data_IF_665142805147
#
_entry.id   IF_665142805147
#
_cell.length_a   1.000
_cell.length_b   1.000
_cell.length_c   1.000
_cell.angle_alpha   90.00
_cell.angle_beta   90.00
_cell.angle_gamma   90.00
#
_symmetry.space_group_name_H-M   'P 1'
#
loop_
_entity.id
_entity.type
_entity.pdbx_description
1 polymer ?
#
# COMPACT_ATOMS: atom_id res chain seq x y z
N UNK A 1 -31.54 18.12 -12.84
CA UNK A 1 -30.91 17.20 -14.14
C UNK A 1 -29.71 16.86 -12.77
N UNK A 2 -29.79 15.99 -12.37
CA UNK A 2 -28.15 15.59 -11.50
C UNK A 2 -27.80 14.24 -12.51
N UNK A 3 -25.96 14.59 -12.72
CA UNK A 3 -25.91 13.36 -13.50
C UNK A 3 -25.48 12.77 -12.17
N UNK A 4 -25.63 11.25 -12.19
CA UNK A 4 -25.42 10.36 -11.40
C UNK A 4 -24.16 9.79 -11.76
N UNK A 5 -22.76 10.07 -11.13
CA UNK A 5 -21.10 9.48 -11.36
C UNK A 5 -21.68 8.10 -11.37
N UNK A 6 -21.70 7.11 -12.22
CA UNK A 6 -21.44 6.18 -11.58
C UNK A 6 -19.66 6.03 -11.72
N UNK A 7 -19.05 5.51 -10.28
CA UNK A 7 -18.00 5.29 -10.05
C UNK A 7 -17.53 3.64 -10.36
N UNK A 8 -16.79 2.90 -11.21
CA UNK A 8 -16.34 2.29 -11.98
C UNK A 8 -15.11 2.05 -10.93
N UNK A 9 -15.41 1.14 -10.44
CA UNK A 9 -14.56 0.34 -9.56
C UNK A 9 -13.43 -0.88 -10.29
N UNK A 10 -12.38 -0.47 -10.71
CA UNK A 10 -11.78 -1.06 -11.54
C UNK A 10 -11.38 -2.40 -10.46
N UNK A 11 -11.90 -3.34 -10.50
CA UNK A 11 -11.33 -4.82 -9.76
C UNK A 11 -9.72 -5.34 -10.50
N UNK A 12 -8.79 -4.75 -10.27
CA UNK A 12 -7.55 -5.75 -10.85
C UNK A 12 -7.56 -6.75 -10.01
N UNK A 13 -8.04 -7.81 -11.54
CA UNK A 13 -8.11 -9.04 -11.10
C UNK A 13 -6.17 -9.81 -11.54
N UNK A 14 -5.96 -10.03 -10.14
CA UNK A 14 -4.87 -11.15 -10.34
C UNK A 14 -5.14 -12.38 -11.24
N UNK A 15 -4.66 -12.85 -12.22
CA UNK A 15 -4.95 -13.68 -13.16
C UNK A 15 -4.52 -15.07 -12.43
N UNK A 16 -5.60 -16.24 -11.66
CA UNK A 16 -5.15 -17.36 -11.91
C UNK A 16 -5.30 -18.20 -13.13
N UNK A 17 -4.87 -18.73 -13.76
CA UNK A 17 -5.04 -19.82 -14.99
C UNK A 17 -5.44 -21.14 -14.57
N UNK A 18 -6.07 -21.52 -15.11
CA UNK A 18 -6.75 -23.10 -14.97
C UNK A 18 -7.77 -23.23 -13.31
N UNK A 19 -8.79 -23.54 -14.07
CA UNK A 19 -9.77 -24.56 -15.16
C UNK A 19 -10.83 -24.37 -15.60
N UNK A 20 -10.94 -24.05 -16.86
CA UNK A 20 -12.67 -24.24 -17.05
C UNK A 20 -13.84 -25.84 -16.98
N UNK A 21 -14.95 -25.43 -16.56
CA UNK A 21 -15.39 -26.80 -17.12
C UNK A 21 -17.50 -26.38 -17.08
N UNK A 22 -17.63 -25.96 -18.26
CA UNK A 22 -19.14 -25.50 -18.41
C UNK A 22 -20.25 -26.10 -17.54
N UNK A 23 -21.32 -25.52 -17.08
CA UNK A 23 -22.57 -26.39 -17.55
C UNK A 23 -23.43 -25.29 -17.87
N UNK A 24 -24.69 -25.07 -18.33
CA UNK A 24 -25.59 -24.25 -18.85
C UNK A 24 -26.73 -24.63 -17.96
N UNK A 25 -27.41 -23.34 -17.88
CA UNK A 25 -29.20 -23.24 -17.91
C UNK A 25 -29.44 -21.47 -16.75
N UNK A 26 -30.24 -21.18 -17.27
CA UNK A 26 -31.14 -21.06 -18.22
C UNK A 26 -32.43 -21.19 -17.42
N UNK A 27 -32.98 -19.74 -17.22
CA UNK A 27 -34.59 -19.70 -16.65
C UNK A 27 -34.68 -17.82 -15.87
N UNK A 28 -35.49 -17.61 -16.93
CA UNK A 28 -36.20 -16.43 -16.91
C UNK A 28 -37.40 -15.99 -16.08
N UNK A 29 -37.13 -14.95 -15.24
CA UNK A 29 -38.81 -14.22 -14.72
C UNK A 29 -39.52 -14.26 -13.26
N UNK A 30 -39.33 -12.99 -13.05
CA UNK A 30 -40.80 -12.72 -11.74
C UNK A 30 -40.26 -11.60 -10.79
N UNK A 31 -40.88 -10.81 -11.08
CA UNK A 31 -40.80 -9.61 -10.78
C UNK A 31 -42.03 -9.29 -9.07
N UNK A 32 -41.98 -9.38 -8.29
CA UNK A 32 -42.75 -8.84 -7.26
C UNK A 32 -42.34 -7.75 -6.44
N UNK A 33 -42.86 -7.05 -6.35
CA UNK A 33 -42.26 -5.58 -5.17
C UNK A 33 -43.72 -6.04 -3.59
N UNK A 34 -43.20 -5.11 -2.81
CA UNK A 34 -43.56 -5.18 -1.51
C UNK A 34 -42.21 -5.73 -0.25
N UNK A 35 -41.94 -5.11 0.50
CA UNK A 35 -42.31 -4.05 1.54
C UNK A 35 -40.99 -3.41 1.92
N UNK A 36 -41.48 -2.50 1.98
CA UNK A 36 -40.29 -1.14 2.85
C UNK A 36 -40.48 -1.23 3.47
N UNK A 37 -39.70 -1.78 4.36
CA UNK A 37 -39.33 -1.84 6.27
C UNK A 37 -38.16 -0.72 6.34
N UNK A 38 -38.21 0.24 6.85
CA UNK A 38 -36.81 1.53 6.97
C UNK A 38 -36.41 0.62 7.29
N UNK A 39 -34.63 0.74 6.67
CA UNK A 39 -33.70 1.05 7.66
C UNK A 39 -33.51 2.03 8.12
N UNK A 40 -33.41 2.48 9.38
CA UNK A 40 -32.81 3.80 9.99
C UNK A 40 -31.23 3.74 9.77
N UNK A 41 -31.25 5.24 8.71
CA UNK A 41 -29.82 5.56 8.42
C UNK A 41 -28.89 5.75 9.64
N UNK A 42 -28.32 4.72 10.53
CA UNK A 42 -27.69 5.04 11.67
C UNK A 42 -26.17 5.07 10.63
N UNK A 43 -26.15 6.47 10.98
CA UNK A 43 -24.48 7.12 10.33
C UNK A 43 -23.65 6.58 11.40
N UNK A 44 -22.90 5.37 11.19
CA UNK A 44 -21.81 4.61 12.11
C UNK A 44 -21.10 6.33 12.03
N UNK A 45 -20.55 6.49 13.61
CA UNK A 45 -20.19 7.58 14.28
C UNK A 45 -18.48 7.41 13.20
N UNK A 46 -18.18 8.58 12.38
CA UNK A 46 -16.76 9.19 12.45
C UNK A 46 -15.36 8.32 13.69
N UNK A 47 -16.17 7.37 14.93
CA UNK A 47 -15.44 7.06 16.03
C UNK A 47 -15.12 5.39 15.86
N UNK A 48 -16.11 5.23 14.92
CA UNK A 48 -15.50 3.56 14.55
C UNK A 48 -13.75 3.46 13.83
N UNK A 49 -13.33 3.20 14.87
CA UNK A 49 -11.83 2.72 14.59
C UNK A 49 -11.59 1.05 15.54
N UNK A 50 -11.85 -0.27 14.74
CA UNK A 50 -11.83 -1.34 15.38
C UNK A 50 -10.42 -1.89 15.58
N UNK A 51 -9.33 -1.49 14.69
CA UNK A 51 -7.99 -2.24 15.32
C UNK A 51 -7.24 -1.30 16.25
N UNK A 52 -6.90 -2.37 17.05
CA UNK A 52 -5.82 -2.42 18.49
C UNK A 52 -4.76 -1.44 18.23
N UNK A 53 -5.26 -0.09 18.07
CA UNK A 53 -4.05 0.59 17.56
C UNK A 53 -4.26 2.35 18.61
N UNK A 54 -3.57 2.64 19.44
CA UNK A 54 -3.92 3.43 20.27
C UNK A 54 -4.39 5.05 19.37
N UNK A 55 -5.95 5.03 19.83
CA UNK A 55 -6.69 6.17 19.12
C UNK A 55 -6.39 7.66 19.45
N UNK A 56 -5.60 8.14 20.43
CA UNK A 56 -4.99 9.27 20.70
C UNK A 56 -4.11 9.43 19.79
N UNK A 57 -3.59 9.45 18.51
CA UNK A 57 -2.78 9.48 17.61
C UNK A 57 -2.80 10.41 17.24
N UNK A 58 -1.82 11.47 16.83
CA UNK A 58 -1.44 12.72 16.74
C UNK A 58 -0.05 12.61 15.35
N UNK A 59 -0.44 12.92 14.42
CA UNK A 59 0.43 13.18 13.22
C UNK A 59 1.36 14.37 13.72
N UNK A 60 3.10 14.55 13.70
CA UNK A 60 3.86 15.29 14.27
C UNK A 60 4.00 16.08 12.64
N UNK A 61 4.47 17.01 12.25
CA UNK A 61 4.60 18.29 11.28
C UNK A 61 3.97 18.04 10.18
N UNK A 62 2.55 18.15 10.32
CA UNK A 62 1.49 18.41 9.64
C UNK A 62 0.84 19.54 9.45
N UNK A 63 0.01 20.29 7.93
CA UNK A 63 -0.17 21.65 8.10
C UNK A 63 -1.09 21.72 7.05
N UNK A 64 -2.12 22.38 7.13
CA UNK A 64 -2.96 22.70 5.54
C UNK A 64 -2.48 23.15 4.51
N UNK A 65 -3.03 21.75 3.58
CA UNK A 65 -2.30 22.09 2.19
C UNK A 65 -1.31 20.85 2.02
N UNK A 66 -0.92 20.67 2.87
CA UNK A 66 0.23 19.35 2.63
C UNK A 66 -0.46 18.54 1.83
N UNK A 67 0.58 17.30 1.51
CA UNK A 67 -0.25 16.18 0.60
C UNK A 67 0.07 15.24 1.57
N UNK A 68 -1.05 14.28 1.10
CA UNK A 68 -1.16 13.03 2.23
C UNK A 68 -1.28 11.86 1.81
N UNK A 69 -1.14 10.81 2.30
CA UNK A 69 -1.78 9.42 1.56
C UNK A 69 -2.56 8.44 2.74
N UNK A 70 -3.82 8.32 2.49
CA UNK A 70 -4.87 7.85 2.99
C UNK A 70 -6.09 7.08 2.36
N UNK A 71 -7.00 6.11 3.67
CA UNK A 71 -8.23 5.32 2.79
C UNK A 71 -8.98 5.81 3.03
N UNK A 72 -9.11 7.49 3.18
CA UNK A 72 -10.48 8.35 3.62
C UNK A 72 -11.21 8.02 3.10
N UNK A 73 -11.23 8.16 1.34
CA UNK A 73 -12.30 8.03 0.36
C UNK A 73 -13.35 6.87 0.92
N UNK A 74 -12.65 5.70 0.62
CA UNK A 74 -12.59 4.01 0.94
C UNK A 74 -13.33 3.78 2.34
N UNK A 75 -12.94 4.33 3.73
CA UNK A 75 -13.14 4.15 5.38
C UNK A 75 -14.53 4.96 5.13
N UNK A 76 -14.67 5.98 5.07
CA UNK A 76 -15.84 7.15 4.91
C UNK A 76 -16.80 6.47 4.15
N UNK A 77 -16.40 5.88 2.93
CA UNK A 77 -17.54 4.81 2.22
C UNK A 77 -17.96 3.86 2.78
N UNK A 78 -17.45 2.72 3.47
CA UNK A 78 -16.94 1.87 4.10
C UNK A 78 -18.27 1.97 5.62
N UNK A 79 -17.52 3.04 6.19
CA UNK A 79 -18.67 3.64 7.52
C UNK A 79 -20.28 3.75 6.99
N UNK A 80 -20.25 4.37 6.47
CA UNK A 80 -21.48 5.05 5.64
C UNK A 80 -22.26 3.93 5.34
N UNK A 81 -21.46 2.40 4.51
CA UNK A 81 -22.18 0.78 4.46
C UNK A 81 -22.75 0.20 5.74
N UNK A 82 -22.07 0.72 6.49
CA UNK A 82 -21.85 -0.34 7.66
C UNK A 82 -20.85 -1.53 7.32
N UNK A 83 -20.03 -1.29 6.78
CA UNK A 83 -18.98 -2.93 6.48
C UNK A 83 -18.39 -2.84 7.81
N UNK A 84 -17.88 -3.93 7.82
CA UNK A 84 -16.66 -4.65 8.85
C UNK A 84 -15.65 -4.45 8.30
N UNK A 85 -15.32 -3.02 9.11
CA UNK A 85 -13.62 -2.31 8.42
C UNK A 85 -12.54 -3.23 8.39
N UNK A 86 -12.49 -4.43 9.40
CA UNK A 86 -11.11 -5.53 9.57
C UNK A 86 -11.51 -6.38 8.15
N UNK A 87 -12.55 -6.43 7.87
CA UNK A 87 -12.43 -7.74 6.72
C UNK A 87 -12.40 -6.39 5.32
N UNK A 88 -13.01 -5.12 5.19
CA UNK A 88 -12.76 -4.39 4.46
C UNK A 88 -11.45 -4.04 3.45
N UNK A 89 -11.35 -4.21 2.01
CA UNK A 89 -10.29 -3.23 1.78
C UNK A 89 -10.20 -2.01 1.45
N UNK A 90 -9.18 -1.18 1.71
CA UNK A 90 -9.15 0.52 1.65
C UNK A 90 -7.94 1.20 1.65
N UNK A 91 -8.25 1.13 -0.21
CA UNK A 91 -7.30 1.82 -1.02
C UNK A 91 -6.76 2.54 -0.61
N UNK A 92 -5.05 3.25 -0.32
CA UNK A 92 -4.79 4.36 -0.17
C UNK A 92 -4.23 5.78 -1.15
N UNK A 93 -4.93 6.61 -0.91
CA UNK A 93 -4.98 7.44 -2.62
C UNK A 93 -4.31 8.88 -1.71
N UNK A 94 -4.05 9.96 -3.16
CA UNK A 94 -3.70 11.25 -2.15
C UNK A 94 -4.40 11.74 -2.13
N UNK A 95 -4.46 12.81 -1.15
CA UNK A 95 -5.69 13.84 -0.48
C UNK A 95 -4.86 15.18 -0.25
N UNK A 96 -5.23 16.23 0.20
CA UNK A 96 -4.68 17.35 0.34
C UNK A 96 -5.44 17.75 2.10
N UNK A 97 -4.36 18.02 2.89
CA UNK A 97 -4.85 18.54 4.33
C UNK A 97 -5.59 19.72 4.17
N UNK A 98 -7.27 19.95 4.64
CA UNK A 98 -7.73 20.83 5.18
C UNK A 98 -8.08 21.72 6.36
N UNK A 99 -7.84 20.61 7.20
CA UNK A 99 -8.35 20.95 8.60
C UNK A 99 -7.25 19.71 9.60
N UNK A 100 -6.55 20.17 10.70
CA UNK A 100 -5.66 19.49 11.28
C UNK A 100 -6.02 19.32 13.46
N UNK A 101 -7.37 18.68 13.19
CA UNK A 101 -7.64 18.04 14.77
C UNK A 101 -7.00 17.75 15.79
N UNK A 102 -6.88 16.96 17.01
CA UNK A 102 -6.33 16.55 17.56
C UNK A 102 -5.78 15.11 17.23
N UNK A 103 -7.04 14.18 17.41
CA UNK A 103 -6.57 13.36 16.78
C UNK A 103 -7.79 12.76 15.16
N UNK A 104 -8.10 13.60 14.80
CA UNK A 104 -8.28 13.21 13.28
C UNK A 104 -8.20 14.83 12.26
N UNK A 105 -8.02 14.15 11.06
CA UNK A 105 -7.57 15.40 10.01
C UNK A 105 -9.05 14.94 8.92
N UNK A 106 -9.05 16.28 8.20
CA UNK A 106 -9.94 16.31 7.38
C UNK A 106 -9.23 16.91 6.10
N UNK A 107 -9.49 15.81 5.13
CA UNK A 107 -8.64 15.90 4.14
C UNK A 107 -9.73 16.17 2.53
N UNK A 108 -9.14 16.27 1.83
CA UNK A 108 -10.05 16.84 0.27
C UNK A 108 -9.21 15.82 -1.00
N UNK A 109 -9.98 15.45 -1.46
CA UNK A 109 -9.61 14.86 -2.71
C UNK A 109 -10.47 14.11 -2.96
N UNK A 110 -11.21 13.58 -4.39
CA UNK A 110 -11.84 13.07 -5.05
C UNK A 110 -13.44 13.50 -4.84
N UNK A 111 -13.43 14.92 -5.38
CA UNK A 111 -14.85 15.57 -5.04
C UNK A 111 -15.34 15.42 -3.99
N UNK A 112 -14.41 15.67 -2.60
CA UNK A 112 -15.20 15.02 -1.22
C UNK A 112 -14.23 15.62 -0.14
N UNK A 113 -14.67 16.06 0.63
CA UNK A 113 -13.91 16.50 2.14
C UNK A 113 -14.28 15.53 3.04
N UNK A 114 -13.12 15.18 3.75
CA UNK A 114 -13.79 13.28 4.53
C UNK A 114 -12.72 13.75 6.13
N UNK A 115 -13.66 13.45 6.78
CA UNK A 115 -12.57 13.35 8.83
C UNK A 115 -12.11 12.19 8.12
N UNK A 116 -11.07 11.86 8.90
CA UNK A 116 -10.30 10.38 9.04
C UNK A 116 -9.36 10.33 9.94
N UNK A 117 -9.30 9.64 10.89
CA UNK A 117 -8.26 8.80 12.03
C UNK A 117 -7.38 9.74 11.60
N UNK A 118 -6.31 10.23 12.47
CA UNK A 118 -4.49 10.69 12.00
C UNK A 118 -4.25 9.51 11.85
N UNK A 119 -3.90 7.97 12.90
CA UNK A 119 -3.62 7.04 12.54
C UNK A 119 -3.39 6.28 10.88
N UNK A 120 -4.83 6.43 10.61
CA UNK A 120 -4.66 5.90 9.07
C UNK A 120 -4.17 7.18 7.76
N UNK A 121 -3.32 8.54 8.02
CA UNK A 121 -2.62 9.48 7.28
C UNK A 121 -1.63 8.93 7.39
N UNK A 122 -0.66 9.10 6.30
CA UNK A 122 0.57 9.00 5.85
C UNK A 122 1.49 10.69 5.23
N UNK A 123 1.68 11.33 5.90
CA UNK A 123 2.33 12.65 5.29
C UNK A 123 3.26 12.51 4.79
N UNK A 124 3.14 13.55 3.75
CA UNK A 124 4.31 13.66 2.50
C UNK A 124 4.83 15.22 2.96
N UNK A 125 6.29 15.26 3.19
CA UNK A 125 6.44 16.14 3.80
C UNK A 125 6.81 17.68 2.47
N UNK A 126 7.21 18.44 2.86
CA UNK A 126 6.85 19.87 1.67
C UNK A 126 8.41 20.33 1.74
N UNK A 127 8.78 20.37 0.36
CA UNK A 127 10.33 20.38 -0.38
C UNK A 127 11.25 19.74 0.43
N UNK A 128 10.95 18.26 -0.02
CA UNK A 128 11.88 17.39 0.46
C UNK A 128 12.59 16.97 -0.89
N UNK A 129 13.68 16.99 -1.17
CA UNK A 129 14.29 16.64 -2.11
C UNK A 129 14.76 15.28 -2.05
N UNK A 130 15.16 14.52 -3.49
CA UNK A 130 15.62 12.91 -3.52
C UNK A 130 16.58 12.93 -4.31
N UNK A 131 17.87 12.26 -4.27
CA UNK A 131 18.67 11.93 -5.30
C UNK A 131 18.69 10.72 -5.82
N UNK A 132 19.59 10.09 -7.15
CA UNK A 132 19.35 9.07 -7.54
C UNK A 132 19.54 7.91 -7.24
N UNK A 133 18.73 6.64 -6.95
CA UNK A 133 18.77 5.54 -6.51
C UNK A 133 17.88 6.20 -4.88
N UNK A 134 17.67 6.68 -4.30
CA UNK A 134 16.80 7.12 -2.94
C UNK A 134 15.53 6.16 -3.66
N UNK A 135 14.76 5.44 -2.45
CA UNK A 135 13.76 4.60 -2.34
C UNK A 135 12.54 5.74 -1.71
N UNK A 136 11.38 6.13 -2.49
CA UNK A 136 10.62 7.28 -2.00
C UNK A 136 8.89 6.52 -1.61
N UNK A 137 8.10 6.74 -0.97
CA UNK A 137 6.93 6.87 -0.36
C UNK A 137 6.31 7.89 -1.40
N UNK A 138 5.41 7.65 -2.05
CA UNK A 138 4.51 8.48 -3.00
C UNK A 138 3.15 7.81 -3.36
N UNK A 139 2.54 8.36 -4.26
CA UNK A 139 1.11 7.54 -4.98
C UNK A 139 1.64 7.47 -6.63
N UNK A 140 1.14 6.64 -7.65
CA UNK A 140 1.27 7.07 -8.74
C UNK A 140 1.24 7.93 -9.32
N UNK A 141 1.61 8.73 -10.59
CA UNK A 141 1.20 10.19 -10.58
C UNK A 141 -0.03 10.53 -11.64
N UNK A 142 0.25 9.52 -12.22
CA UNK A 142 -1.25 9.53 -13.62
C UNK A 142 -2.28 9.20 -12.93
N UNK A 143 -1.99 8.49 -11.80
CA UNK A 143 -3.59 8.09 -10.71
C UNK A 143 -3.48 8.79 -9.53
N UNK A 144 -3.49 7.22 -8.14
CA UNK A 144 -3.90 7.92 -6.97
C UNK A 144 -3.52 7.35 -5.86
N UNK A 145 -2.98 5.56 -6.35
CA UNK A 145 -3.00 4.61 -5.24
C UNK A 145 -1.65 5.18 -5.14
N UNK A 146 -1.20 4.74 -3.36
CA UNK A 146 -0.21 4.74 -3.33
C UNK A 146 0.88 3.77 -3.69
N UNK A 147 1.95 4.52 -3.82
CA UNK A 147 3.02 3.55 -4.42
C UNK A 147 4.11 3.83 -3.56
N UNK A 148 5.30 2.94 -3.89
CA UNK A 148 6.85 2.99 -3.66
C UNK A 148 7.81 3.23 -4.71
N UNK A 149 8.63 3.84 -4.70
CA UNK A 149 9.04 4.44 -6.24
C UNK A 149 11.35 4.19 -5.86
N UNK A 150 11.84 3.98 -6.57
CA UNK A 150 13.10 4.62 -7.13
C UNK A 150 13.16 5.30 -7.55
N UNK A 151 14.18 6.31 -7.63
CA UNK A 151 14.95 7.55 -8.55
C UNK A 151 15.96 6.67 -9.59
N UNK A 152 15.32 7.28 -10.33
CA UNK A 152 16.23 6.83 -11.71
C UNK A 152 16.60 8.26 -12.11
N UNK A 153 16.75 9.25 -11.92
CA UNK A 153 17.10 10.48 -12.65
C UNK A 153 16.54 11.74 -11.63
N UNK A 154 17.45 12.65 -10.92
CA UNK A 154 17.85 13.32 -10.09
C UNK A 154 17.74 14.85 -10.55
N UNK A 155 18.17 14.73 -11.97
CA UNK A 155 18.28 16.57 -12.50
C UNK A 155 17.36 17.67 -12.11
N UNK A 156 16.06 17.03 -11.78
CA UNK A 156 15.19 18.10 -10.85
C UNK A 156 15.05 16.97 -9.40
N UNK A 157 15.41 17.87 -8.51
CA UNK A 157 15.82 16.93 -7.27
C UNK A 157 14.09 17.14 -6.30
N UNK A 158 13.40 18.18 -6.59
CA UNK A 158 11.97 18.65 -6.33
C UNK A 158 11.23 17.68 -7.20
N UNK A 159 11.50 17.54 -8.03
CA UNK A 159 10.60 16.46 -8.96
C UNK A 159 11.18 15.61 -9.77
N UNK A 160 11.65 14.64 -9.25
CA UNK A 160 12.65 13.32 -10.06
C UNK A 160 11.86 12.51 -10.91
N UNK A 161 12.46 12.13 -11.67
CA UNK A 161 11.96 10.41 -12.40
C UNK A 161 12.16 9.58 -11.55
N UNK A 162 11.24 8.62 -11.76
CA UNK A 162 11.13 7.47 -10.76
C UNK A 162 10.80 6.19 -11.82
N UNK A 163 10.97 5.12 -11.10
CA UNK A 163 10.37 3.42 -11.26
C UNK A 163 9.48 3.32 -9.92
N UNK A 164 8.04 3.16 -10.09
CA UNK A 164 7.75 2.22 -9.57
C UNK A 164 7.93 1.13 -9.12
N UNK A 165 8.06 0.50 -8.11
CA UNK A 165 8.58 -0.65 -7.04
C UNK A 165 7.41 -1.39 -6.82
N UNK A 166 5.53 -1.48 -6.36
CA UNK A 166 5.53 -2.17 -6.24
C UNK A 166 4.07 -2.22 -7.45
N UNK A 167 4.29 -1.23 -8.50
CA UNK A 167 3.46 -1.78 -9.75
C UNK A 167 3.99 -3.08 -10.53
N UNK A 168 3.32 -3.65 -11.71
CA UNK A 168 4.12 -5.09 -12.17
C UNK A 168 4.60 -4.45 -13.26
N UNK A 169 6.20 -5.04 -12.64
CA UNK A 169 6.83 -4.72 -13.95
C UNK A 169 7.58 -6.22 -14.48
N UNK A 170 7.62 -6.15 -16.07
CA UNK A 170 7.97 -7.11 -16.45
C UNK A 170 9.48 -7.17 -17.49
N UNK A 171 9.80 -7.90 -17.80
CA UNK A 171 11.08 -8.27 -18.23
C UNK A 171 11.63 -8.09 -19.96
N UNK A 172 9.86 -8.12 -20.32
CA UNK A 172 9.84 -7.98 -21.60
C UNK A 172 9.30 -6.98 -21.62
N UNK A 173 9.14 -5.48 -20.94
CA UNK A 173 8.85 -4.51 -21.24
C UNK A 173 7.07 -3.92 -21.24
N UNK A 174 5.83 -5.42 -20.94
CA UNK A 174 4.90 -4.97 -21.10
C UNK A 174 4.23 -4.83 -19.55
N UNK A 175 5.04 -4.74 -18.61
CA UNK A 175 4.36 -4.66 -17.21
C UNK A 175 3.69 -3.20 -17.39
N UNK A 176 2.98 -3.01 -16.24
CA UNK A 176 2.69 -1.94 -15.99
C UNK A 176 3.47 -0.81 -15.15
N UNK A 177 4.64 -1.51 -14.41
CA UNK A 177 5.64 -0.43 -14.03
C UNK A 177 5.97 0.02 -15.25
N UNK A 178 6.49 -0.72 -16.39
CA UNK A 178 7.12 -0.54 -17.67
C UNK A 178 6.55 0.80 -18.46
N UNK A 179 5.49 0.78 -18.82
CA UNK A 179 4.70 1.84 -19.19
C UNK A 179 4.52 3.04 -18.29
N UNK A 180 4.82 3.32 -17.37
CA UNK A 180 5.20 4.31 -16.12
C UNK A 180 6.75 4.46 -16.04
N UNK A 181 7.40 3.79 -16.52
CA UNK A 181 9.00 4.39 -16.03
C UNK A 181 9.22 5.30 -16.55
N UNK A 182 10.28 5.90 -15.74
CA UNK A 182 10.80 7.91 -15.64
C UNK A 182 9.65 8.35 -15.52
N UNK A 183 8.91 8.09 -14.90
CA UNK A 183 7.59 9.58 -14.65
C UNK A 183 7.99 10.14 -13.76
N UNK A 184 8.44 11.72 -14.23
CA UNK A 184 8.26 12.69 -13.34
C UNK A 184 7.29 13.18 -12.10
N UNK A 185 7.87 13.20 -10.34
CA UNK A 185 7.16 13.44 -9.92
C UNK A 185 6.86 15.03 -9.75
N UNK A 186 5.49 14.96 -9.22
CA UNK A 186 5.25 16.53 -8.81
C UNK A 186 6.14 17.00 -7.55
N UNK A 187 5.84 18.51 -7.20
CA UNK A 187 6.53 19.07 -6.12
C UNK A 187 5.78 18.31 -5.16
N UNK A 188 5.89 18.31 -4.01
CA UNK A 188 5.88 18.22 -2.49
C UNK A 188 4.67 16.41 -2.57
N UNK A 189 4.77 15.27 -3.35
CA UNK A 189 4.70 14.36 -3.52
C UNK A 189 5.36 13.03 -2.91
N UNK A 190 6.43 13.33 -2.23
CA UNK A 190 7.16 12.07 -1.78
C UNK A 190 7.59 12.59 -0.32
N UNK A 191 7.95 10.96 -0.06
CA UNK A 191 8.83 11.44 1.51
C UNK A 191 10.05 10.08 0.97
N UNK A 192 11.30 10.82 1.00
CA UNK A 192 12.21 10.08 1.00
C UNK A 192 12.52 8.91 2.21
N UNK A 193 12.64 7.40 1.81
CA UNK A 193 12.71 6.34 2.75
C UNK A 193 14.32 6.28 3.32
N UNK A 194 13.89 5.32 4.24
CA UNK A 194 14.99 5.66 4.94
C UNK A 194 15.67 4.02 5.48
N UNK A 195 16.43 3.15 4.92
CA UNK A 195 16.48 2.11 5.05
C UNK A 195 17.18 1.60 5.86
N UNK A 196 16.12 0.66 6.60
CA UNK A 196 16.46 -0.15 7.84
C UNK A 196 15.48 0.84 9.10
N UNK A 197 14.92 2.14 8.79
CA UNK A 197 14.14 3.16 9.45
C UNK A 197 12.99 2.53 10.23
N UNK A 198 12.29 2.35 11.12
CA UNK A 198 10.86 2.30 11.11
C UNK A 198 10.10 3.47 11.07
N UNK A 199 9.76 3.84 9.77
CA UNK A 199 8.43 4.62 9.24
C UNK A 199 7.37 4.30 8.36
N UNK A 200 6.31 5.50 8.28
CA UNK A 200 5.58 5.08 7.26
C UNK A 200 6.07 5.25 5.80
N UNK A 201 5.63 3.91 5.27
CA UNK A 201 6.03 3.28 4.12
C UNK A 201 7.34 2.20 3.75
N UNK A 202 7.70 1.98 4.81
CA UNK A 202 8.54 0.96 5.44
C UNK A 202 8.01 -0.22 4.75
N UNK A 203 8.86 -1.61 4.46
CA UNK A 203 8.48 -2.63 3.47
C UNK A 203 9.21 -3.29 5.64
N UNK A 204 7.66 -4.25 6.03
CA UNK A 204 8.47 -4.91 7.26
C UNK A 204 7.88 -6.73 6.51
N UNK A 205 8.13 -7.67 7.12
CA UNK A 205 7.81 -8.86 7.23
C UNK A 205 7.07 -9.13 8.98
N UNK A 206 5.84 -9.83 8.95
CA UNK A 206 5.06 -10.20 10.17
C UNK A 206 5.35 -11.66 10.44
N UNK A 207 5.72 -11.68 11.46
CA UNK A 207 5.47 -12.96 11.78
C UNK A 207 4.48 -13.77 12.23
N UNK A 208 3.13 -14.68 10.98
CA UNK A 208 2.01 -14.96 11.48
C UNK A 208 2.49 -16.35 11.45
N UNK A 209 2.16 -17.28 13.02
CA UNK A 209 2.59 -18.81 12.97
C UNK A 209 3.41 -19.09 12.44
N UNK A 210 5.03 -18.13 12.00
CA UNK A 210 5.91 -19.18 11.29
C UNK A 210 5.66 -19.09 9.80
N UNK A 211 5.02 -18.04 9.58
CA UNK A 211 5.00 -17.38 8.29
C UNK A 211 5.38 -16.23 8.37
N UNK A 212 5.96 -15.60 7.39
CA UNK A 212 6.82 -13.79 7.11
C UNK A 212 5.73 -13.16 5.90
N UNK A 213 4.36 -12.40 6.81
CA UNK A 213 3.87 -12.06 5.72
C UNK A 213 4.42 -10.41 5.36
N UNK A 214 3.78 -10.23 3.99
CA UNK A 214 4.77 -8.93 3.93
C UNK A 214 3.38 -8.10 3.95
N UNK A 215 3.83 -6.40 4.78
CA UNK A 215 3.08 -5.36 5.23
C UNK A 215 3.91 -4.19 4.39
N UNK A 216 3.54 -2.93 4.68
CA UNK A 216 4.03 -1.74 4.89
C UNK A 216 2.92 -0.82 5.81
N UNK A 217 4.23 -0.28 6.71
CA UNK A 217 3.84 0.37 7.87
C UNK A 217 2.91 1.72 7.31
N UNK A 218 1.90 2.04 7.79
CA UNK A 218 1.01 3.06 7.97
C UNK A 218 1.24 3.89 8.86
N UNK A 219 1.38 3.45 10.14
CA UNK A 219 1.55 4.48 11.08
C UNK A 219 2.42 3.53 12.69
N UNK A 220 3.03 4.16 13.37
CA UNK A 220 3.46 3.80 14.42
C UNK A 220 3.48 4.48 15.52
N UNK A 221 2.97 3.46 16.74
CA UNK A 221 2.83 4.25 18.38
C UNK A 221 3.27 3.42 19.16
N UNK A 222 4.21 3.32 20.23
CA UNK A 222 4.42 2.61 21.02
C UNK A 222 5.77 1.73 20.63
N UNK A 223 5.00 0.31 21.06
CA UNK A 223 4.98 -1.13 20.39
C UNK A 223 4.01 -1.46 18.93
N UNK A 224 2.86 -0.98 18.86
CA UNK A 224 2.29 -0.61 17.68
C UNK A 224 2.66 -0.57 16.56
N UNK A 225 2.39 -1.56 15.48
CA UNK A 225 2.68 -0.97 14.12
C UNK A 225 1.09 -0.97 13.44
N UNK A 226 0.76 0.07 12.86
CA UNK A 226 -0.81 -0.10 11.84
C UNK A 226 0.18 0.01 10.37
N UNK A 227 -0.90 -1.75 9.96
CA UNK A 227 -0.05 -2.14 8.63
C UNK A 227 -1.12 -1.66 7.50
N UNK A 228 -0.55 -2.10 6.37
CA UNK A 228 -1.53 -2.66 5.07
C UNK A 228 -1.16 -3.59 3.98
N UNK A 229 -1.73 -4.38 3.42
CA UNK A 229 -0.86 -5.30 2.48
C UNK A 229 -1.27 -4.58 0.52
N UNK A 230 -0.78 -5.76 0.17
CA UNK A 230 -1.12 -5.18 -1.23
C UNK A 230 -2.49 -5.54 -1.66
N UNK A 231 -3.23 -6.07 -0.88
CA UNK A 231 -5.03 -5.83 -1.21
C UNK A 231 -4.89 -4.36 -0.28
N UNK A 232 -4.48 -3.85 0.02
CA UNK A 232 -5.18 -2.82 0.91
C UNK A 232 -5.89 -3.50 1.98
N UNK A 233 -5.81 -4.13 2.81
CA UNK A 233 -6.24 -4.77 4.15
C UNK A 233 -5.84 -4.10 5.25
N UNK A 234 -6.24 -3.54 6.43
CA UNK A 234 -5.72 -2.48 7.20
C UNK A 234 -5.47 -3.66 8.65
N UNK A 235 -4.52 -3.24 9.26
CA UNK A 235 -4.47 -4.42 10.22
C UNK A 235 -3.44 -3.88 11.53
N UNK A 236 -3.30 -4.57 12.36
CA UNK A 236 -2.16 -4.35 13.31
C UNK A 236 -1.60 -5.78 13.97
N UNK A 237 -0.12 -5.00 14.09
CA UNK A 237 0.77 -6.36 14.58
C UNK A 237 1.60 -5.58 15.75
N UNK A 238 2.53 -6.35 16.94
CA UNK A 238 3.06 -5.90 17.77
C UNK A 238 4.51 -6.17 16.78
N UNK A 239 5.26 -4.42 17.40
CA UNK A 239 6.33 -4.79 16.84
C UNK A 239 7.52 -5.52 16.53
N UNK A 240 7.45 -6.31 17.82
CA UNK A 240 8.44 -7.56 18.42
C UNK A 240 8.06 -8.49 17.38
N UNK A 241 6.52 -8.61 16.40
CA UNK A 241 6.46 -9.46 15.53
C UNK A 241 7.26 -8.95 14.39
N UNK A 242 7.44 -8.30 14.15
CA UNK A 242 8.26 -7.82 12.90
C UNK A 242 9.26 -7.28 12.71
N UNK A 243 9.55 -7.67 11.54
CA UNK A 243 11.22 -7.27 10.83
C UNK A 243 11.19 -6.34 9.56
N UNK A 244 11.97 -5.25 9.74
CA UNK A 244 12.21 -4.32 8.41
C UNK A 244 13.16 -5.18 7.68
N UNK A 245 12.52 -4.85 6.27
CA UNK A 245 13.17 -4.97 4.76
C UNK A 245 14.01 -4.07 4.40
N UNK A 246 15.56 -4.10 4.80
CA UNK A 246 16.26 -2.95 4.33
C UNK A 246 16.14 -3.25 2.68
N UNK A 247 16.54 -2.22 2.23
CA UNK A 247 16.45 -2.15 0.71
C UNK A 247 18.19 -1.60 0.23
N UNK A 248 18.75 -0.88 1.25
CA UNK A 248 20.38 -0.97 1.14
C UNK A 248 20.67 -2.18 0.81
N UNK A 249 20.49 -3.26 0.62
CA UNK A 249 21.22 -4.56 0.81
C UNK A 249 21.91 -4.97 -0.34
N UNK A 250 22.94 -4.93 -0.36
CA UNK A 250 24.11 -5.45 -1.47
C UNK A 250 23.87 -7.25 -1.76
N UNK A 251 22.58 -6.88 -3.01
CA UNK A 251 22.54 -8.52 -3.77
C UNK A 251 23.24 -8.95 -4.49
N UNK A 252 24.31 -10.10 -4.66
CA UNK A 252 25.21 -10.94 -5.60
C UNK A 252 24.47 -11.69 -5.60
N UNK A 253 24.76 -12.05 -7.28
CA UNK A 253 24.31 -12.91 -7.93
C UNK A 253 24.49 -14.58 -7.21
N UNK A 254 23.62 -15.83 -7.00
CA UNK A 254 23.92 -16.94 -5.74
C UNK A 254 23.35 -16.91 -4.52
N UNK A 255 23.60 -15.15 -4.01
CA UNK A 255 22.59 -14.96 -2.52
C UNK A 255 21.52 -15.97 -2.28
N UNK A 256 21.59 -16.47 -1.23
CA UNK A 256 20.26 -16.95 -0.81
C UNK A 256 19.26 -16.54 0.00
N UNK A 257 18.48 -15.75 -0.06
CA UNK A 257 17.21 -15.00 0.20
C UNK A 257 16.13 -15.40 0.47
N UNK A 258 14.99 -14.78 1.83
CA UNK A 258 14.06 -14.23 1.32
C UNK A 258 13.00 -13.77 0.37
N UNK A 259 12.48 -13.91 -0.34
CA UNK A 259 11.70 -13.76 -1.48
C UNK A 259 10.38 -13.03 -1.05
N UNK A 260 9.43 -12.06 -1.33
CA UNK A 260 8.04 -12.57 -1.10
C UNK A 260 7.46 -13.38 -2.84
N UNK A 261 6.56 -14.26 -2.23
CA UNK A 261 6.00 -14.74 -3.06
C UNK A 261 4.38 -15.03 -2.94
N UNK A 262 3.57 -14.42 -3.45
CA UNK A 262 2.03 -14.12 -2.96
C UNK A 262 2.48 -12.81 -1.96
N UNK A 263 1.71 -13.29 -0.61
CA UNK A 263 1.45 -12.04 0.33
C UNK A 263 2.70 -12.76 1.17
N UNK A 264 3.47 -13.81 1.17
CA UNK A 264 4.50 -14.43 2.34
C UNK A 264 6.10 -14.38 1.63
N UNK A 265 6.65 -14.46 2.61
CA UNK A 265 8.17 -14.67 2.18
C UNK A 265 8.24 -15.87 2.46
N UNK A 266 8.85 -16.82 1.21
CA UNK A 266 9.64 -17.61 1.18
C UNK A 266 11.33 -17.94 1.23
N UNK A 267 11.66 -18.81 2.06
CA UNK A 267 13.27 -18.80 2.06
C UNK A 267 13.56 -19.55 0.81
N UNK A 268 15.02 -19.45 1.04
CA UNK A 268 15.62 -20.39 0.07
C UNK A 268 15.49 -20.17 -1.68
N UNK A 269 15.22 -18.83 -1.75
CA UNK A 269 15.56 -18.52 -3.28
C UNK A 269 17.00 -17.40 -3.65
N UNK A 270 16.94 -18.14 -4.64
CA UNK A 270 18.19 -17.86 -5.27
C UNK A 270 18.16 -16.50 -6.06
N UNK A 271 19.26 -15.33 -5.91
CA UNK A 271 19.41 -14.64 -6.35
C UNK A 271 19.92 -14.81 -7.82
N UNK A 272 19.57 -14.25 -8.75
CA UNK A 272 19.95 -14.78 -10.42
C UNK A 272 20.49 -13.61 -11.10
N UNK A 273 19.59 -12.11 -10.79
CA UNK A 273 19.57 -11.17 -11.24
C UNK A 273 19.55 -9.87 -10.65
N UNK A 274 19.97 -9.03 -10.65
CA UNK A 274 20.06 -7.54 -9.86
C UNK A 274 20.44 -6.33 -10.73
N UNK A 275 19.13 -5.74 -11.06
CA UNK A 275 18.89 -4.24 -11.42
C UNK A 275 18.49 -3.59 -10.77
N UNK A 276 19.62 -2.74 -9.67
CA UNK A 276 19.82 -1.78 -8.67
C UNK A 276 19.49 -0.33 -9.67
N UNK A 277 19.50 -0.26 -10.23
CA UNK A 277 19.14 1.02 -11.40
C UNK A 277 17.43 1.47 -10.78
N UNK A 278 16.97 0.22 -11.58
CA UNK A 278 15.49 0.58 -11.39
C UNK A 278 14.90 -0.84 -10.17
N UNK A 279 15.81 -0.78 -9.08
CA UNK A 279 15.39 -1.29 -7.57
C UNK A 279 14.76 -2.85 -7.97
N UNK A 280 15.29 -3.64 -9.03
CA UNK A 280 14.99 -5.25 -9.51
C UNK A 280 15.91 -6.52 -9.20
N UNK A 281 14.81 -7.03 -8.93
CA UNK A 281 15.89 -8.37 -8.26
C UNK A 281 14.79 -9.49 -8.81
N UNK A 282 15.60 -10.34 -9.89
CA UNK A 282 15.24 -11.79 -10.36
C UNK A 282 15.77 -12.60 -9.25
N UNK A 283 14.80 -13.61 -9.19
CA UNK A 283 14.91 -14.65 -8.21
C UNK A 283 14.54 -15.89 -8.67
N UNK A 284 15.05 -17.06 -8.56
CA UNK A 284 14.65 -18.43 -8.37
C UNK A 284 14.62 -19.06 -7.66
N UNK A 285 13.77 -20.31 -7.61
CA UNK A 285 13.24 -21.23 -6.48
C UNK A 285 12.34 -22.43 -7.34
N UNK A 286 13.49 -23.44 -6.86
CA UNK A 286 12.82 -24.88 -7.62
C UNK A 286 12.27 -24.69 -9.28
N UNK A 287 13.25 -24.11 -10.14
CA UNK A 287 13.13 -24.01 -11.42
C UNK A 287 12.31 -22.77 -12.17
N UNK A 288 11.59 -21.97 -11.10
CA UNK A 288 10.57 -20.66 -11.13
C UNK A 288 11.47 -19.63 -10.99
N UNK A 289 11.50 -18.91 -11.93
CA UNK A 289 11.79 -17.39 -11.86
C UNK A 289 10.86 -16.50 -11.02
N UNK A 290 11.16 -15.16 -10.21
CA UNK A 290 10.16 -14.24 -10.23
C UNK A 290 11.12 -13.39 -10.39
N UNK A 291 10.92 -11.85 -10.63
CA UNK A 291 10.82 -10.58 -10.69
C UNK A 291 10.33 -9.80 -9.79
N UNK A 292 11.12 -9.25 -8.86
CA UNK A 292 10.69 -8.78 -7.82
C UNK A 292 11.10 -7.25 -7.43
N UNK A 293 11.10 -6.41 -6.53
CA UNK A 293 10.99 -5.10 -5.98
C UNK A 293 12.16 -5.35 -5.14
N UNK A 294 13.49 -4.58 -5.05
CA UNK A 294 14.41 -4.58 -4.14
C UNK A 294 13.55 -4.66 -2.61
N UNK A 295 12.56 -3.69 -2.26
CA UNK A 295 11.32 -3.95 -1.14
C UNK A 295 11.04 -5.53 -0.87
N UNK A 296 11.07 -6.38 -1.35
CA UNK A 296 10.17 -8.00 -1.73
C UNK A 296 11.03 -8.96 -1.59
N UNK A 297 12.17 -8.46 -1.20
CA UNK A 297 13.56 -9.42 -0.36
C UNK A 297 14.63 -9.26 0.41
N UNK A 298 14.60 -9.75 1.45
CA UNK A 298 15.89 -9.68 2.24
C UNK A 298 16.31 -10.68 2.51
N UNK A 299 17.98 -11.09 3.09
CA UNK A 299 18.80 -11.92 3.38
C UNK A 299 18.41 -12.54 4.36
N UNK A 300 17.62 -12.13 5.20
CA UNK A 300 17.24 -12.67 6.40
C UNK A 300 16.16 -12.58 7.56
N UNK A 301 15.53 -13.31 7.82
CA UNK A 301 14.54 -13.20 8.56
C UNK A 301 14.66 -13.80 9.82
N UNK A 302 14.43 -13.64 11.23
CA UNK A 302 15.29 -14.02 12.08
C UNK A 302 13.80 -14.85 13.29
N UNK A 303 13.95 -15.83 13.11
CA UNK A 303 13.39 -16.31 14.01
C UNK A 303 12.89 -15.91 15.30
N UNK A 304 11.49 -15.79 15.53
CA UNK A 304 11.20 -14.97 17.00
C UNK A 304 11.49 -15.91 18.43
N UNK A 305 11.93 -15.24 19.16
CA UNK A 305 11.99 -16.25 20.33
C UNK A 305 10.72 -16.91 20.75
N UNK A 306 10.43 -18.19 21.05
CA UNK A 306 9.74 -19.11 21.07
C UNK A 306 9.70 -18.48 22.75
N UNK A 307 8.23 -17.71 23.38
CA UNK A 307 8.11 -17.57 24.43
C UNK A 307 7.45 -18.99 25.03
#
# INVERSE_FOLDING_TARGET
MKRMLVVAALVVTFGTLFNACESRGGGTGGSDRGDSIGRTNGVQPTDSFPWDFPRNFTLKDVEVGQTVLSPAAFYGGALQRGEDLTATLLPIYCFTIKEVGQNTITVAGMGEEIKVPQALVMPLPMGEKAQNGDVLLTWWQSGQGLQRAIVVDDTKQLTPKVCYLDLDYKADGRGFANSHANEELRPNSFKVLKSGEWMSGASVAVNDNGKWRAAIIVNIKGDKLLLTDAGNRIWVAEREKCQLIPFNVDYVVGDSVFAKIGNTFVPDCKVVKVDKRIGRIRVEKNGRTALLSILEVTKELKDLPKR
#
